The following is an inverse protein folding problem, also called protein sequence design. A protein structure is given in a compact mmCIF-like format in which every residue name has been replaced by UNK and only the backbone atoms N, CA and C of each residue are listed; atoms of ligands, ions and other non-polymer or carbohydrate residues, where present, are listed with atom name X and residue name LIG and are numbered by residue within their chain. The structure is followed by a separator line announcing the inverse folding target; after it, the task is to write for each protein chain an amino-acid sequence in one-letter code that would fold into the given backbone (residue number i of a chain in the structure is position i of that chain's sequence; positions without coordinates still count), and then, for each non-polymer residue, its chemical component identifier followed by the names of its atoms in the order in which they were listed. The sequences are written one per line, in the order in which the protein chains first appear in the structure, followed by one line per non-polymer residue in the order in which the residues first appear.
data_IF_557697135324
#
_entry.id   IF_557697135324
#
_cell.length_a   1.000
_cell.length_b   1.000
_cell.length_c   1.000
_cell.angle_alpha   90.00
_cell.angle_beta   90.00
_cell.angle_gamma   90.00
#
_symmetry.space_group_name_H-M   'P 1'
#
loop_
_entity.id
_entity.type
_entity.pdbx_description
1 polymer ?
#
# COMPACT_ATOMS: atom_id res chain seq x y z
N UNK A 1 21.06 21.65 10.54
CA UNK A 1 19.61 22.00 10.45
C UNK A 1 19.24 20.30 10.57
N UNK A 2 18.42 20.01 11.97
CA UNK A 2 18.43 18.89 12.25
C UNK A 2 16.76 18.70 11.28
N UNK A 3 16.81 17.46 10.47
CA UNK A 3 15.30 17.11 10.16
C UNK A 3 14.24 16.32 10.91
N UNK A 4 13.33 16.87 11.05
CA UNK A 4 12.03 15.81 11.91
C UNK A 4 11.53 14.83 11.13
N UNK A 5 11.98 13.81 11.46
CA UNK A 5 11.19 12.41 10.57
C UNK A 5 9.19 13.50 10.71
N UNK A 6 8.48 12.22 9.65
CA UNK A 6 7.00 13.32 9.31
C UNK A 6 6.11 12.81 10.45
N UNK A 7 6.09 11.56 11.40
CA UNK A 7 5.30 11.95 12.34
C UNK A 7 5.29 13.33 12.99
N UNK A 8 7.13 13.11 13.99
CA UNK A 8 7.17 14.85 14.52
C UNK A 8 7.04 15.44 14.36
N UNK A 9 6.92 16.06 12.71
CA UNK A 9 6.96 17.67 11.84
C UNK A 9 4.92 17.30 12.01
N UNK A 10 4.64 16.56 12.01
CA UNK A 10 3.16 16.62 12.16
C UNK A 10 2.05 17.01 13.44
N UNK A 11 2.95 16.68 14.51
CA UNK A 11 2.78 17.15 16.01
C UNK A 11 3.02 18.74 16.20
N UNK A 12 4.35 18.91 16.10
CA UNK A 12 4.95 20.32 16.09
C UNK A 12 4.10 21.22 15.27
N UNK A 13 3.89 20.81 13.69
CA UNK A 13 2.77 21.83 13.17
C UNK A 13 1.32 21.70 13.72
N UNK A 14 0.79 20.54 13.63
CA UNK A 14 -1.09 20.97 14.70
C UNK A 14 -0.58 21.39 15.77
N UNK A 15 0.10 21.71 16.96
CA UNK A 15 0.13 22.17 17.70
C UNK A 15 1.14 23.28 18.03
N UNK A 16 1.22 23.97 16.63
CA UNK A 16 1.83 25.13 16.49
C UNK A 16 2.96 25.18 17.58
N UNK A 17 3.77 24.17 17.98
CA UNK A 17 5.04 24.67 18.43
C UNK A 17 6.12 24.76 18.22
N UNK A 18 6.97 25.83 18.98
CA UNK A 18 8.56 26.23 18.72
C UNK A 18 9.18 25.26 19.60
N UNK A 19 9.79 24.33 18.90
CA UNK A 19 10.98 23.51 19.51
C UNK A 19 12.37 23.79 18.90
N UNK A 20 13.44 23.61 19.72
CA UNK A 20 14.44 23.59 19.81
C UNK A 20 15.21 22.15 20.39
N UNK A 21 16.11 21.73 19.18
CA UNK A 21 16.56 20.42 19.97
C UNK A 21 17.87 20.55 20.33
N UNK A 22 18.56 20.31 21.80
CA UNK A 22 19.76 20.25 21.93
C UNK A 22 20.05 18.67 22.07
N UNK A 23 21.54 18.84 21.72
CA UNK A 23 21.92 17.48 21.50
C UNK A 23 23.21 17.18 22.79
N UNK A 24 22.90 16.20 23.44
CA UNK A 24 23.20 16.12 24.81
C UNK A 24 23.82 14.49 24.84
N UNK A 25 25.48 14.65 25.53
CA UNK A 25 26.21 13.32 26.12
C UNK A 25 25.31 12.57 26.34
N UNK A 26 25.62 11.08 25.89
CA UNK A 26 25.07 9.90 26.92
C UNK A 26 26.07 9.83 27.98
N UNK A 27 25.80 9.61 29.42
CA UNK A 27 25.53 10.27 30.99
C UNK A 27 26.73 11.02 31.34
N UNK A 28 25.72 12.25 30.97
CA UNK A 28 25.93 13.10 31.26
C UNK A 28 25.81 14.05 32.17
N UNK A 29 25.29 12.61 33.49
CA UNK A 29 24.74 12.98 34.71
C UNK A 29 23.73 14.51 34.71
N UNK A 30 22.87 14.26 33.75
CA UNK A 30 21.79 15.08 33.66
C UNK A 30 20.57 14.24 34.03
N UNK A 31 19.52 14.38 35.06
CA UNK A 31 18.87 13.59 35.51
C UNK A 31 17.78 13.11 34.83
N UNK A 32 17.73 14.22 34.06
CA UNK A 32 16.47 14.03 33.26
C UNK A 32 16.66 12.84 31.88
N UNK A 33 17.46 13.39 31.54
CA UNK A 33 18.18 12.36 30.41
C UNK A 33 18.05 10.75 31.31
N UNK A 34 18.57 10.44 32.12
CA UNK A 34 18.83 9.29 32.96
C UNK A 34 17.30 8.38 33.15
N UNK A 35 16.51 9.61 33.73
CA UNK A 35 14.90 9.29 34.12
C UNK A 35 14.38 8.59 32.56
N UNK A 36 14.46 9.38 31.55
CA UNK A 36 14.04 9.38 30.43
C UNK A 36 14.74 7.51 29.64
N UNK A 37 15.90 7.56 29.70
CA UNK A 37 16.67 6.33 29.40
C UNK A 37 16.49 5.26 30.08
N UNK A 38 16.10 5.50 31.42
CA UNK A 38 15.48 4.06 32.48
C UNK A 38 13.88 4.10 31.86
N UNK A 39 13.26 4.99 31.33
CA UNK A 39 11.45 4.93 31.39
C UNK A 39 11.79 3.90 29.94
N UNK A 40 12.59 4.18 29.22
CA UNK A 40 12.87 3.29 27.92
C UNK A 40 13.36 2.05 27.88
N UNK A 41 14.38 1.52 28.93
CA UNK A 41 14.59 0.68 29.25
C UNK A 41 13.61 -0.48 30.14
N UNK A 42 12.74 0.27 30.86
CA UNK A 42 11.80 -0.66 31.40
C UNK A 42 10.71 -0.43 30.37
N UNK A 43 10.59 0.39 29.15
CA UNK A 43 9.23 -0.13 28.16
C UNK A 43 9.52 -1.41 27.30
N UNK A 44 10.91 -1.55 27.00
CA UNK A 44 11.53 -2.60 26.15
C UNK A 44 11.76 -3.42 26.98
N UNK A 45 11.35 -3.87 27.95
CA UNK A 45 12.03 -5.04 28.72
C UNK A 45 10.19 -5.00 29.47
N UNK A 46 8.73 -4.55 29.23
CA UNK A 46 8.19 -4.95 28.98
C UNK A 46 7.41 -5.70 28.13
N UNK A 47 6.92 -7.05 28.07
CA UNK A 47 6.82 -7.63 27.65
C UNK A 47 5.09 -7.40 26.74
N UNK A 48 3.99 -6.56 27.81
CA UNK A 48 3.04 -6.21 27.15
C UNK A 48 2.91 -5.74 25.53
N UNK A 49 2.55 -6.06 24.83
CA UNK A 49 2.81 -5.13 23.39
C UNK A 49 1.43 -4.26 23.99
N UNK A 50 2.30 -3.02 22.85
CA UNK A 50 1.37 -1.96 22.77
C UNK A 50 0.25 -1.59 22.25
N UNK A 51 -0.72 -2.10 23.18
CA UNK A 51 -2.18 -2.01 22.47
C UNK A 51 -2.45 -0.74 22.15
N UNK A 52 -2.62 -0.17 20.63
CA UNK A 52 -3.38 0.68 20.25
C UNK A 52 -4.77 0.51 20.17
N UNK A 53 -5.70 1.27 21.28
CA UNK A 53 -7.24 0.92 21.53
C UNK A 53 -7.38 1.54 20.23
N UNK A 54 -8.12 0.99 19.32
CA UNK A 54 -8.80 1.76 17.92
C UNK A 54 -10.46 2.81 18.54
N UNK A 55 -10.38 2.82 20.10
CA UNK A 55 -11.57 3.74 20.30
C UNK A 55 -11.85 5.31 19.96
N UNK A 56 -10.54 5.72 19.53
CA UNK A 56 -10.95 7.22 18.68
C UNK A 56 -10.86 7.19 17.01
N UNK A 57 -10.93 6.41 16.91
CA UNK A 57 -11.36 5.82 14.88
C UNK A 57 -12.49 5.85 14.76
N UNK A 58 -13.11 7.08 14.13
CA UNK A 58 -14.26 6.68 13.63
C UNK A 58 -14.40 5.21 12.68
N UNK A 59 -15.37 4.45 13.17
CA UNK A 59 -15.77 3.32 11.46
C UNK A 59 -15.53 4.25 10.21
N UNK A 60 -14.80 3.82 9.64
CA UNK A 60 -14.71 4.18 7.91
C UNK A 60 -14.71 2.74 7.61
N UNK A 61 -15.48 3.58 6.51
CA UNK A 61 -16.09 2.83 5.01
C UNK A 61 -14.80 2.62 4.28
N UNK A 62 -13.95 1.46 4.75
CA UNK A 62 -12.61 0.86 3.72
C UNK A 62 -12.96 -0.41 3.35
N UNK A 63 -13.23 -0.03 1.54
CA UNK A 63 -13.10 -1.20 0.60
C UNK A 63 -11.62 -1.69 0.20
N UNK A 64 -11.35 -3.17 0.40
CA UNK A 64 -10.31 -3.96 -0.52
C UNK A 64 -10.41 -3.38 -1.85
N UNK A 65 -9.42 -3.06 -2.61
CA UNK A 65 -9.68 -3.15 -3.69
C UNK A 65 -8.11 -3.66 -4.75
N UNK A 66 -8.25 -4.10 -5.64
CA UNK A 66 -7.72 -4.88 -6.62
C UNK A 66 -7.03 -4.08 -7.80
N UNK A 67 -6.22 -3.80 -7.47
CA UNK A 67 -5.06 -3.09 -7.92
C UNK A 67 -5.37 -1.61 -8.35
N UNK A 68 -6.18 -1.10 -7.81
CA UNK A 68 -6.86 0.41 -7.06
C UNK A 68 -7.49 0.51 -8.11
N UNK A 69 -8.44 -0.71 -8.89
CA UNK A 69 -9.34 -0.53 -9.99
C UNK A 69 -11.05 -1.06 -9.34
N UNK A 70 -10.79 -2.16 -8.76
CA UNK A 70 -11.63 -2.89 -8.49
C UNK A 70 -11.78 -3.02 -7.13
N UNK A 71 -12.75 -2.21 -6.52
CA UNK A 71 -13.46 -2.89 -5.44
C UNK A 71 -14.05 -4.33 -5.01
N UNK A 72 -13.62 -4.90 -4.25
CA UNK A 72 -13.47 -6.30 -3.73
C UNK A 72 -15.11 -6.26 -2.57
N UNK A 73 -16.27 -6.01 -3.06
CA UNK A 73 -17.41 -5.47 -2.29
C UNK A 73 -18.07 -7.03 -2.27
N UNK A 74 -17.96 -8.16 -3.00
CA UNK A 74 -18.71 -8.91 -2.64
C UNK A 74 -17.47 -10.13 -2.62
N UNK A 75 -18.51 -11.59 -2.77
CA UNK A 75 -17.74 -13.02 -2.94
C UNK A 75 -16.77 -12.93 -4.16
N UNK A 76 -15.20 -13.00 -3.74
CA UNK A 76 -14.62 -13.29 -4.45
C UNK A 76 -14.38 -14.13 -5.85
N UNK A 77 -15.09 -14.98 -6.11
CA UNK A 77 -15.60 -15.63 -7.47
C UNK A 77 -16.42 -14.79 -8.14
N UNK A 78 -17.58 -13.57 -7.65
CA UNK A 78 -17.94 -13.07 -8.40
C UNK A 78 -17.45 -11.85 -8.97
N UNK A 79 -16.50 -11.10 -8.32
CA UNK A 79 -15.40 -10.31 -8.24
C UNK A 79 -14.33 -10.69 -9.70
N UNK A 80 -13.89 -11.45 -9.49
CA UNK A 80 -12.45 -12.41 -10.38
C UNK A 80 -13.35 -12.93 -11.83
N UNK A 81 -14.96 -12.93 -11.97
CA UNK A 81 -15.50 -12.90 -13.19
C UNK A 81 -15.08 -12.11 -13.65
N UNK A 82 -15.47 -10.61 -12.97
CA UNK A 82 -15.88 -9.48 -13.49
C UNK A 82 -14.18 -9.08 -14.57
N UNK A 83 -13.38 -9.31 -13.59
CA UNK A 83 -11.80 -9.43 -14.15
C UNK A 83 -11.42 -10.03 -14.97
N UNK A 84 -12.05 -11.20 -15.63
CA UNK A 84 -12.23 -12.63 -16.51
C UNK A 84 -12.63 -12.07 -17.92
N UNK A 85 -13.68 -11.48 -17.41
CA UNK A 85 -14.44 -10.94 -18.68
C UNK A 85 -13.84 -9.72 -19.51
N UNK A 86 -13.19 -8.80 -18.47
CA UNK A 86 -12.76 -7.74 -18.62
C UNK A 86 -11.30 -8.19 -19.52
N UNK A 87 -11.02 -8.64 -19.00
CA UNK A 87 -9.79 -9.21 -19.47
C UNK A 87 -9.65 -9.78 -20.95
N UNK A 88 -10.66 -10.87 -21.28
CA UNK A 88 -11.69 -10.82 -22.42
C UNK A 88 -11.55 -10.16 -23.17
N UNK A 89 -12.19 -9.66 -22.73
CA UNK A 89 -12.48 -8.30 -23.79
C UNK A 89 -11.74 -7.74 -24.19
N UNK A 90 -10.40 -6.86 -23.28
CA UNK A 90 -9.57 -6.69 -23.87
C UNK A 90 -8.75 -7.21 -25.06
N UNK A 91 -8.71 -8.38 -24.91
CA UNK A 91 -7.76 -9.51 -26.03
C UNK A 91 -8.74 -9.42 -26.90
N UNK A 92 -9.80 -10.06 -27.44
CA UNK A 92 -10.45 -10.03 -28.12
C UNK A 92 -10.44 -8.45 -28.96
N UNK A 93 -11.17 -7.25 -28.13
CA UNK A 93 -10.44 -6.15 -29.00
C UNK A 93 -8.94 -5.64 -29.93
N UNK A 94 -8.14 -6.74 -28.86
CA UNK A 94 -6.37 -6.29 -29.91
C UNK A 94 -7.17 -7.11 -31.02
N UNK A 95 -7.39 -8.74 -30.66
CA UNK A 95 -7.62 -9.70 -32.11
C UNK A 95 -8.31 -8.97 -32.65
N UNK A 96 -9.22 -8.45 -32.53
CA UNK A 96 -10.55 -7.98 -33.68
C UNK A 96 -9.72 -6.52 -34.41
N UNK A 97 -8.84 -5.79 -33.55
CA UNK A 97 -8.37 -4.65 -34.29
C UNK A 97 -6.87 -5.33 -35.03
N UNK A 98 -6.28 -5.92 -34.84
CA UNK A 98 -4.86 -6.42 -36.19
C UNK A 98 -5.50 -7.04 -37.20
N UNK A 99 -6.92 -7.84 -36.69
CA UNK A 99 -7.43 -8.96 -38.17
C UNK A 99 -8.24 -7.60 -38.88
N UNK A 100 -8.57 -6.54 -38.34
CA UNK A 100 -9.32 -5.19 -39.37
C UNK A 100 -8.09 -4.29 -40.15
N UNK A 101 -6.82 -4.60 -39.85
CA UNK A 101 -5.40 -4.12 -40.79
C UNK A 101 -4.89 -4.76 -41.42
N UNK A 102 -5.42 -6.36 -41.89
CA UNK A 102 -4.95 -6.47 -42.79
C UNK A 102 -3.39 -7.12 -42.75
N UNK A 103 -3.40 -7.00 -41.18
CA UNK A 103 -1.37 -7.24 -41.21
C UNK A 103 -1.44 -8.53 -41.08
N UNK A 104 -2.29 -9.58 -40.98
CA UNK A 104 -1.93 -10.89 -41.21
C UNK A 104 -2.66 -11.61 -42.70
N UNK A 105 -1.96 -12.07 -42.98
CA UNK A 105 -2.20 -12.44 -44.60
C UNK A 105 -2.15 -14.06 -44.11
N UNK A 106 -3.69 -14.51 -44.09
CA UNK A 106 -4.18 -15.66 -43.99
C UNK A 106 -4.24 -17.18 -44.94
N UNK A 107 -3.55 -16.44 -46.11
CA UNK A 107 -3.79 -17.03 -47.32
C UNK A 107 -2.57 -18.46 -47.10
N UNK A 108 -1.13 -18.62 -46.06
CA UNK A 108 -0.63 -19.22 -45.77
C UNK A 108 -1.32 -20.65 -45.12
N UNK A 109 -2.65 -19.98 -44.12
CA UNK A 109 -3.52 -21.48 -43.88
C UNK A 109 -4.56 -22.12 -44.89
N UNK A 110 -4.42 -21.61 -45.42
CA UNK A 110 -5.46 -22.57 -47.01
C UNK A 110 -4.81 -24.20 -47.37
N UNK A 111 -3.91 -24.38 -47.07
CA UNK A 111 -3.26 -25.47 -47.74
C UNK A 111 -3.74 -26.62 -47.12
N UNK A 112 -4.75 -26.71 -46.91
CA UNK A 112 -5.73 -28.13 -46.81
C UNK A 112 -4.52 -29.10 -47.82
N UNK A 113 -3.58 -30.24 -47.61
CA UNK A 113 -3.14 -31.52 -47.85
C UNK A 113 -2.40 -32.47 -46.81
N UNK A 114 -2.76 -32.42 -46.08
CA UNK A 114 -2.87 -33.38 -44.95
C UNK A 114 -3.93 -34.48 -44.34
N UNK A 115 -4.63 -34.57 -45.52
CA UNK A 115 -5.64 -35.72 -45.00
C UNK A 115 -5.66 -36.04 -46.53
N UNK A 116 -4.58 -37.52 -46.70
CA UNK A 116 -4.80 -39.06 -47.50
C UNK A 116 -4.10 -39.65 -46.14
#
# INVERSE_FOLDING_TARGET
MSYFGRPSKYIIDQLLLQVTLHKVKALSDNLYTDIADQLAKVGCSNNSPLSISPTGIPPQLSHISFNNEIIIDRDIRKTLKKILIFALWRTTYHISNLLLINLIDWDFTRDVKWLN
#
